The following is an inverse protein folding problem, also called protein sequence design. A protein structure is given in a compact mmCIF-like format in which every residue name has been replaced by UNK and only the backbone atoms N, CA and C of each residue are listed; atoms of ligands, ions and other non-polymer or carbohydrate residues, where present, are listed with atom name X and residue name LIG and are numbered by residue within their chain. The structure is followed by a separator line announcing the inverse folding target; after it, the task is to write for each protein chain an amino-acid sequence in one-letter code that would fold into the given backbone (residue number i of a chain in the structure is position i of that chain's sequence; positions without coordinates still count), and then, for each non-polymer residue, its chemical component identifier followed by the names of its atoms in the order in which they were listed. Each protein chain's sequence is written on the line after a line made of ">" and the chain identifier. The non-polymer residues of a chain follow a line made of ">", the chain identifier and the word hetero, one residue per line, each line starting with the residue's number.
data_IF_912355458523
#
_entry.id   IF_912355458523
#
_cell.length_a   1.000
_cell.length_b   1.000
_cell.length_c   1.000
_cell.angle_alpha   90.00
_cell.angle_beta   90.00
_cell.angle_gamma   90.00
#
_symmetry.space_group_name_H-M   'P 1'
#
loop_
_entity.id
_entity.type
_entity.pdbx_description
1 polymer ?
#
# COMPACT_ATOMS: atom_id res chain seq x y z
N UNK A 1 31.63 14.93 -23.99
CA UNK A 1 30.87 13.75 -24.14
C UNK A 1 29.86 13.89 -22.62
N UNK A 2 28.84 14.50 -22.39
CA UNK A 2 28.16 14.18 -21.15
C UNK A 2 26.48 13.70 -21.82
N UNK A 3 26.39 12.58 -21.84
CA UNK A 3 24.75 11.80 -22.33
C UNK A 3 23.74 12.39 -21.07
N UNK A 4 23.59 13.56 -20.89
CA UNK A 4 21.93 13.51 -20.25
C UNK A 4 20.90 12.69 -20.92
N UNK A 5 20.83 11.14 -20.16
CA UNK A 5 19.48 10.90 -19.97
C UNK A 5 18.40 11.24 -19.63
N UNK A 6 17.58 11.67 -20.28
CA UNK A 6 15.94 12.17 -19.56
C UNK A 6 15.75 11.07 -18.93
N UNK A 7 15.18 10.45 -17.48
CA UNK A 7 14.72 10.00 -16.94
C UNK A 7 13.28 10.89 -16.32
N UNK A 8 12.27 10.09 -18.06
CA UNK A 8 11.00 10.56 -18.38
C UNK A 8 10.56 9.80 -17.09
N UNK A 9 10.24 10.60 -15.24
CA UNK A 9 9.24 10.02 -15.59
C UNK A 9 7.85 9.60 -15.39
N UNK A 10 7.67 8.21 -16.17
CA UNK A 10 6.88 7.88 -16.48
C UNK A 10 5.72 7.57 -15.35
N UNK A 11 4.77 8.74 -15.55
CA UNK A 11 3.70 8.82 -14.73
C UNK A 11 2.36 7.57 -15.48
N UNK A 12 2.58 6.59 -14.67
CA UNK A 12 1.81 5.78 -14.91
C UNK A 12 -0.21 6.04 -15.62
N UNK A 13 -0.74 5.72 -16.86
CA UNK A 13 -1.77 6.25 -17.09
C UNK A 13 -2.93 6.11 -16.22
N UNK A 14 -3.91 6.38 -15.99
CA UNK A 14 -4.75 6.02 -15.07
C UNK A 14 -5.76 4.99 -16.30
N UNK A 15 -5.26 3.92 -16.34
CA UNK A 15 -6.06 3.29 -16.93
C UNK A 15 -6.89 2.00 -16.22
N UNK A 16 -8.30 1.83 -16.29
CA UNK A 16 -8.85 1.38 -15.27
C UNK A 16 -9.00 -0.10 -15.07
N UNK A 17 -8.48 -0.42 -15.00
CA UNK A 17 -8.37 -2.15 -14.27
C UNK A 17 -6.79 -2.28 -14.85
N UNK A 18 -5.54 -2.07 -14.04
CA UNK A 18 -4.53 -2.59 -14.29
C UNK A 18 -4.23 -3.95 -13.24
N UNK A 19 -3.33 -4.79 -14.28
CA UNK A 19 -2.59 -5.93 -13.31
C UNK A 19 -2.26 -5.78 -11.60
N UNK A 20 -1.31 -4.27 -11.24
CA UNK A 20 -1.12 -3.71 -10.32
C UNK A 20 -1.83 -3.38 -9.54
N UNK A 21 -3.54 -2.95 -9.75
CA UNK A 21 -4.26 -2.53 -8.99
C UNK A 21 -4.68 -3.99 -8.07
N UNK A 22 -5.02 -4.68 -8.76
CA UNK A 22 -5.85 -6.06 -8.31
C UNK A 22 -4.69 -6.56 -7.70
N UNK A 23 -3.61 -6.49 -7.94
CA UNK A 23 -2.50 -7.08 -7.34
C UNK A 23 -2.58 -6.49 -5.66
N UNK A 24 -2.76 -5.29 -5.82
CA UNK A 24 -3.20 -4.73 -4.49
C UNK A 24 -4.01 -4.58 -3.59
N UNK A 25 -5.60 -4.57 -4.23
CA UNK A 25 -6.57 -5.40 -3.62
C UNK A 25 -6.34 -6.58 -2.83
N UNK A 26 -6.00 -7.83 -3.80
CA UNK A 26 -5.89 -9.06 -3.07
C UNK A 26 -4.91 -9.29 -1.75
N UNK A 27 -3.71 -8.33 -2.12
CA UNK A 27 -2.68 -7.95 -1.04
C UNK A 27 -3.33 -7.64 0.40
N UNK A 28 -4.04 -6.32 0.19
CA UNK A 28 -5.12 -5.92 1.28
C UNK A 28 -6.06 -6.31 1.74
N UNK A 29 -6.74 -7.32 1.28
CA UNK A 29 -8.05 -8.36 1.59
C UNK A 29 -7.57 -9.46 2.12
N UNK A 30 -6.37 -9.58 1.43
CA UNK A 30 -5.74 -11.19 2.42
C UNK A 30 -4.71 -10.65 3.73
N UNK A 31 -5.45 -9.33 4.37
CA UNK A 31 -4.31 -8.59 5.45
C UNK A 31 -3.13 -8.80 5.44
N UNK A 32 -2.60 -8.81 4.43
CA UNK A 32 -1.10 -8.61 4.24
C UNK A 32 -0.50 -7.42 4.69
N UNK A 33 0.73 -6.82 5.54
CA UNK A 33 1.19 -5.55 5.39
C UNK A 33 1.64 -5.05 3.88
N UNK A 34 1.27 -4.07 4.02
CA UNK A 34 1.54 -2.68 2.37
C UNK A 34 2.26 -1.82 2.97
N UNK A 35 3.24 -1.63 2.46
CA UNK A 35 4.09 -0.24 2.43
C UNK A 35 4.76 0.30 1.33
N UNK A 36 3.82 1.51 0.90
CA UNK A 36 3.88 2.67 0.08
C UNK A 36 5.12 3.23 0.42
N UNK A 37 5.70 4.48 -0.61
CA UNK A 37 6.29 5.05 -0.69
C UNK A 37 6.01 6.05 -0.86
N UNK A 38 5.63 7.95 -0.96
CA UNK A 38 5.21 9.11 -1.72
C UNK A 38 4.49 8.73 -2.67
N UNK A 39 4.80 9.11 -3.70
CA UNK A 39 3.75 9.06 -4.70
C UNK A 39 2.82 7.49 -4.95
N UNK A 40 3.54 6.63 -4.26
CA UNK A 40 2.91 5.66 -4.62
C UNK A 40 1.40 5.35 -3.92
N UNK A 41 0.98 6.18 -2.77
CA UNK A 41 -0.22 6.21 -2.19
C UNK A 41 -1.50 6.85 -3.49
N UNK A 42 -0.70 7.48 -4.62
CA UNK A 42 -1.90 7.89 -5.26
C UNK A 42 -2.62 6.29 -6.04
N UNK A 43 -1.23 5.17 -5.95
CA UNK A 43 -1.81 4.04 -6.65
C UNK A 43 -2.94 3.36 -5.34
N UNK A 44 -2.98 3.44 -4.25
CA UNK A 44 -3.68 2.76 -3.17
C UNK A 44 -4.99 3.51 -3.21
N UNK A 45 -4.76 4.94 -3.46
CA UNK A 45 -6.63 5.72 -4.39
C UNK A 45 -6.99 5.30 -5.00
N UNK A 46 -6.07 4.82 -5.85
CA UNK A 46 -6.67 4.41 -7.55
C UNK A 46 -7.05 3.42 -7.10
N UNK A 47 -6.66 1.66 -6.60
CA UNK A 47 -7.02 0.83 -5.86
C UNK A 47 -8.30 0.60 -5.60
N UNK A 48 -8.80 2.13 -4.55
CA UNK A 48 -9.62 2.37 -3.96
C UNK A 48 -9.35 1.15 -2.29
N UNK A 49 -8.46 1.32 -1.68
CA UNK A 49 -7.64 1.11 -0.32
C UNK A 49 -8.16 1.86 0.78
N UNK A 50 -8.99 1.78 1.65
CA UNK A 50 -9.42 2.57 2.62
C UNK A 50 -8.00 2.76 3.56
N UNK A 51 -7.29 3.30 3.67
CA UNK A 51 -6.61 4.12 5.14
C UNK A 51 -7.10 4.30 6.35
N UNK A 52 -8.42 3.87 6.79
CA UNK A 52 -8.88 3.57 7.81
C UNK A 52 -9.65 2.48 8.01
N UNK A 53 -9.34 1.70 8.90
CA UNK A 53 -10.76 0.43 9.12
C UNK A 53 -11.96 1.13 9.53
N UNK A 54 -12.46 0.00 9.75
CA UNK A 54 -14.32 0.11 9.19
C UNK A 54 -14.98 1.06 10.44
N UNK A 55 -13.51 0.84 12.06
CA UNK A 55 -13.88 1.69 13.23
C UNK A 55 -13.32 2.78 13.35
N UNK A 56 -12.99 3.28 11.99
CA UNK A 56 -11.84 4.49 11.96
C UNK A 56 -10.52 4.80 12.49
N UNK A 57 -10.19 3.51 13.27
CA UNK A 57 -8.30 3.23 13.44
C UNK A 57 -8.00 3.46 12.23
N UNK A 58 -6.24 4.25 12.33
CA UNK A 58 -6.00 3.98 11.51
C UNK A 58 -5.03 2.42 11.28
N UNK A 59 -4.84 1.70 9.87
CA UNK A 59 -4.80 0.84 9.72
C UNK A 59 -3.20 0.19 10.09
N UNK A 60 -2.75 -0.53 11.03
CA UNK A 60 -1.73 -0.83 11.64
C UNK A 60 -0.69 -1.62 10.16
N UNK A 61 -1.75 -2.28 9.44
CA UNK A 61 -1.01 -3.03 8.22
C UNK A 61 -0.70 -1.64 6.85
N UNK A 62 -0.86 -0.45 7.02
CA UNK A 62 -0.84 -0.22 5.86
C UNK A 62 0.20 1.22 6.37
N UNK A 63 1.47 0.75 5.79
CA UNK A 63 2.36 1.76 6.13
C UNK A 63 2.48 2.79 4.77
N UNK A 64 2.67 4.52 5.19
CA UNK A 64 3.00 5.32 4.47
C UNK A 64 4.47 6.03 5.00
N UNK A 65 5.40 5.81 4.01
CA UNK A 65 6.53 6.44 4.32
C UNK A 65 7.02 7.50 3.20
N UNK A 66 7.65 8.81 3.43
CA UNK A 66 8.03 9.49 2.14
C UNK A 66 9.64 8.62 1.98
N UNK A 67 10.17 8.80 0.79
CA UNK A 67 11.52 8.39 0.45
C UNK A 67 12.60 9.08 1.45
N UNK A 68 12.65 9.82 1.68
CA UNK A 68 13.49 10.54 2.88
C UNK A 68 13.56 10.17 4.13
N UNK A 69 12.27 9.06 4.52
CA UNK A 69 12.13 8.37 6.06
C UNK A 69 12.26 6.58 5.51
N UNK A 70 12.91 6.29 4.37
CA UNK A 70 12.87 4.84 3.94
C UNK A 70 13.28 3.84 5.53
N UNK A 71 14.12 4.23 6.20
CA UNK A 71 14.70 3.11 7.51
C UNK A 71 13.60 3.64 7.88
N UNK A 72 12.95 4.29 8.36
CA UNK A 72 11.60 4.67 9.31
C UNK A 72 10.59 3.34 9.09
N UNK A 73 10.69 3.51 8.03
CA UNK A 73 9.14 2.97 7.34
C UNK A 73 9.70 1.27 7.33
N UNK A 74 11.02 1.38 6.28
CA UNK A 74 11.30 -0.17 6.47
C UNK A 74 11.29 -0.63 7.69
N UNK A 75 11.92 -0.05 9.11
CA UNK A 75 11.53 -0.91 10.26
C UNK A 75 10.10 -1.06 10.94
N UNK A 76 9.42 0.10 10.44
CA UNK A 76 7.63 -0.48 10.90
C UNK A 76 7.16 -1.11 10.16
N UNK A 77 7.86 -1.29 8.85
CA UNK A 77 7.13 -2.80 7.70
C UNK A 77 7.58 -3.84 8.37
N UNK A 78 8.48 -3.75 8.65
CA UNK A 78 9.47 -4.95 9.34
C UNK A 78 8.79 -5.66 10.74
N UNK A 79 7.62 -4.68 11.59
CA UNK A 79 7.56 -4.73 12.94
C UNK A 79 5.81 -5.21 12.84
N UNK A 80 5.33 -4.56 11.51
CA UNK A 80 3.97 -5.06 11.11
C UNK A 80 3.98 -6.54 10.49
N UNK A 81 5.10 -6.71 9.66
CA UNK A 81 5.41 -8.30 9.16
C UNK A 81 5.22 -9.26 10.33
N UNK A 82 5.93 -8.93 11.74
CA UNK A 82 5.72 -9.50 12.67
C UNK A 82 4.58 -10.13 13.23
N UNK A 83 3.36 -9.22 12.91
CA UNK A 83 1.77 -9.79 13.32
C UNK A 83 1.25 -10.99 12.37
N UNK A 84 1.77 -11.15 11.52
CA UNK A 84 1.63 -12.48 10.19
C UNK A 84 0.61 -11.95 9.11
N UNK A 85 -0.67 -11.11 9.53
CA UNK A 85 -1.41 -10.45 9.23
C UNK A 85 -2.53 -9.52 9.78
N UNK A 86 -2.82 -9.04 9.42
CA UNK A 86 -3.89 -7.74 9.94
C UNK A 86 -5.20 -7.84 10.06
N UNK A 87 -5.84 -8.78 10.95
CA UNK A 87 -7.18 -9.22 11.40
C UNK A 87 -8.23 -8.49 10.93
N UNK A 88 -7.57 -7.26 11.66
CA UNK A 88 -9.00 -5.88 11.88
C UNK A 88 -9.25 -5.63 10.08
N UNK A 89 -8.97 -5.82 9.39
CA UNK A 89 -9.60 -5.97 8.02
C UNK A 89 -10.18 -7.07 7.55
N UNK A 90 -10.21 -7.75 8.28
CA UNK A 90 -11.07 -8.98 7.87
C UNK A 90 -12.81 -8.85 8.28
N UNK A 91 -13.63 -9.10 6.81
CA UNK A 91 -14.88 -8.69 6.91
C UNK A 91 -15.61 -9.78 7.71
N UNK A 92 -15.64 -10.22 8.81
CA UNK A 92 -16.53 -11.42 9.29
C UNK A 92 -17.44 -11.93 8.75
N UNK A 93 -17.28 -13.25 8.03
CA UNK A 93 -18.52 -13.68 7.47
C UNK A 93 -19.74 -13.72 8.25
N UNK A 94 -20.97 -13.96 7.56
CA UNK A 94 -21.92 -13.47 8.49
C UNK A 94 -22.35 -15.07 9.86
N UNK A 95 -22.27 -14.90 11.27
CA UNK A 95 -22.52 -15.78 11.84
C UNK A 95 -23.69 -15.83 11.38
N UNK A 96 -23.90 -17.75 10.93
CA UNK A 96 -24.58 -18.79 10.92
C UNK A 96 -25.61 -18.94 12.07
#
# INVERSE_FOLDING_TARGET
>A
MQSSCPTAKRRLKPSTRTPALEFLRDQYWHCKTILAFGASDALLAEAQIPMTLPDGAVDPGLILADAASADEGIGAFIEAMGAHRHFGRENDTPKA
#
